data_IF_934526917746
#
_entry.id   IF_934526917746
#
_cell.length_a   1.000
_cell.length_b   1.000
_cell.length_c   1.000
_cell.angle_alpha   90.00
_cell.angle_beta   90.00
_cell.angle_gamma   90.00
#
_symmetry.space_group_name_H-M   'P 1'
#
loop_
_entity.id
_entity.type
_entity.pdbx_description
1 polymer ?
#
# COMPACT_ATOMS: atom_id res chain seq x y z
N UNK A 1 -11.86 -4.44 9.64
CA UNK A 1 -10.90 -3.97 8.43
C UNK A 1 -10.21 -5.49 8.27
N UNK A 2 -9.73 -6.00 7.10
CA UNK A 2 -8.63 -7.22 7.24
C UNK A 2 -8.04 -7.07 5.76
N UNK A 3 -6.92 -7.61 5.48
CA UNK A 3 -6.10 -7.77 4.32
C UNK A 3 -5.17 -9.16 4.68
N UNK A 4 -4.61 -9.43 3.65
CA UNK A 4 -3.98 -10.52 3.59
C UNK A 4 -2.62 -10.50 4.34
N UNK A 5 -2.43 -9.10 4.35
CA UNK A 5 -1.19 -9.12 5.34
C UNK A 5 -1.11 -9.83 6.81
N UNK A 6 -2.22 -10.50 7.48
CA UNK A 6 -2.12 -11.68 8.20
C UNK A 6 -2.13 -12.73 8.24
N UNK A 7 -2.03 -13.19 7.04
CA UNK A 7 -1.69 -14.42 6.22
C UNK A 7 -0.08 -14.53 6.03
N UNK A 8 0.46 -13.46 6.26
CA UNK A 8 2.27 -13.27 5.98
C UNK A 8 2.45 -13.11 7.50
N UNK A 9 1.89 -12.76 8.77
CA UNK A 9 2.31 -12.89 9.83
C UNK A 9 2.22 -14.45 10.47
N UNK A 10 1.38 -14.91 10.15
CA UNK A 10 1.05 -16.17 10.59
C UNK A 10 1.75 -17.28 9.58
N UNK A 11 2.46 -17.08 8.87
CA UNK A 11 3.65 -17.49 8.21
C UNK A 11 5.36 -17.08 8.62
N UNK A 12 5.17 -16.18 9.55
CA UNK A 12 6.69 -15.28 10.29
C UNK A 12 6.85 -14.56 9.37
N UNK A 13 6.25 -14.07 8.38
CA UNK A 13 6.77 -13.17 7.20
C UNK A 13 6.24 -11.57 7.95
N UNK A 14 7.29 -10.80 8.38
CA UNK A 14 6.78 -9.09 8.62
C UNK A 14 6.54 -8.63 8.00
N UNK A 15 5.06 -8.19 7.76
CA UNK A 15 4.63 -7.59 7.01
C UNK A 15 4.25 -6.02 7.55
N UNK A 16 3.90 -5.18 6.43
CA UNK A 16 2.98 -3.67 7.04
C UNK A 16 2.08 -3.85 5.25
N UNK A 17 0.92 -3.40 5.58
CA UNK A 17 -0.16 -2.82 4.73
C UNK A 17 0.34 -1.24 4.32
N UNK A 18 0.42 -0.60 2.80
CA UNK A 18 0.52 0.56 2.90
C UNK A 18 0.04 0.59 1.18
N UNK A 19 -0.61 1.76 0.63
CA UNK A 19 -0.87 2.36 -0.56
C UNK A 19 -1.73 3.48 -0.17
N UNK A 20 -1.71 4.12 -1.16
CA UNK A 20 -2.42 5.67 -1.33
C UNK A 20 -3.53 5.66 -1.14
N UNK A 21 -4.95 6.44 -0.67
CA UNK A 21 -5.75 6.81 -0.62
C UNK A 21 -6.28 6.48 0.82
N UNK A 22 -7.50 6.57 1.25
CA UNK A 22 -8.43 6.86 2.28
C UNK A 22 -9.25 5.88 2.59
N UNK A 23 -9.13 4.85 3.31
CA UNK A 23 -10.42 3.88 3.86
C UNK A 23 -11.62 4.43 4.58
N UNK A 24 -11.64 5.86 5.04
CA UNK A 24 -12.21 6.41 5.32
C UNK A 24 -13.33 7.08 4.56
N UNK A 25 -13.31 6.77 3.03
CA UNK A 25 -14.36 6.95 2.03
C UNK A 25 -14.13 5.64 0.91
N UNK A 26 -13.58 4.81 1.04
CA UNK A 26 -13.22 3.02 0.99
C UNK A 26 -14.77 2.40 0.92
N UNK A 27 -15.12 1.81 -0.55
CA UNK A 27 -16.47 1.38 -0.56
C UNK A 27 -17.80 1.97 0.03
N UNK A 28 -17.72 3.44 -0.21
CA UNK A 28 -19.07 4.17 0.02
C UNK A 28 -18.95 4.91 -1.65
N UNK A 29 -19.90 5.06 -2.03
CA UNK A 29 -20.73 6.13 -3.21
C UNK A 29 -19.24 7.21 -3.55
N UNK A 30 -19.27 7.53 -4.42
CA UNK A 30 -18.15 8.38 -4.77
C UNK A 30 -16.61 8.02 -4.71
N UNK A 31 -16.74 7.13 -4.38
CA UNK A 31 -15.20 6.93 -3.96
C UNK A 31 -14.23 6.88 -5.12
N UNK A 32 -13.13 7.93 -4.42
CA UNK A 32 -12.16 8.44 -5.08
C UNK A 32 -10.17 8.53 -4.65
N UNK A 33 -9.43 8.63 -5.54
CA UNK A 33 -7.94 8.99 -5.38
C UNK A 33 -8.15 10.20 -6.17
N UNK A 34 -6.74 10.64 -5.57
CA UNK A 34 -6.52 11.66 -6.19
C UNK A 34 -5.28 11.67 -7.04
N UNK A 35 -4.85 12.40 -8.14
CA UNK A 35 -3.79 12.03 -8.91
C UNK A 35 -2.57 12.30 -7.41
N UNK A 36 -2.02 13.73 -7.04
CA UNK A 36 -1.34 13.30 -6.60
C UNK A 36 -0.93 12.13 -5.65
N UNK A 37 -2.08 11.86 -4.78
CA UNK A 37 -1.95 10.17 -4.32
C UNK A 37 -0.97 9.40 -5.30
N UNK A 38 -1.40 9.02 -6.34
CA UNK A 38 -1.13 8.16 -7.35
C UNK A 38 0.10 8.24 -7.47
N UNK A 39 0.25 9.89 -7.83
CA UNK A 39 1.66 9.76 -7.90
C UNK A 39 2.81 10.29 -6.85
N UNK A 40 2.29 9.85 -5.29
CA UNK A 40 3.29 9.65 -4.03
C UNK A 40 3.70 8.29 -4.07
N UNK A 41 2.25 7.48 -4.57
CA UNK A 41 1.99 5.63 -4.43
C UNK A 41 3.42 5.66 -5.39
N UNK A 42 3.43 6.03 -6.90
CA UNK A 42 4.62 5.80 -7.43
C UNK A 42 5.90 6.35 -7.15
N UNK A 43 6.53 6.83 -6.59
CA UNK A 43 7.50 7.79 -5.73
C UNK A 43 7.48 6.38 -4.92
N UNK A 44 7.11 6.10 -3.87
CA UNK A 44 6.89 5.26 -2.76
C UNK A 44 7.62 3.80 -3.42
N UNK A 45 7.04 3.18 -4.11
CA UNK A 45 7.31 2.27 -4.95
C UNK A 45 8.73 2.25 -5.16
N UNK A 46 8.70 3.22 -6.34
CA UNK A 46 10.28 3.21 -6.85
C UNK A 46 11.79 3.22 -5.89
N UNK A 47 11.62 3.81 -4.90
CA UNK A 47 12.21 3.47 -3.47
C UNK A 47 12.34 2.80 -3.27
N UNK A 48 11.39 1.71 -3.00
CA UNK A 48 10.93 0.31 -2.61
C UNK A 48 12.11 -0.45 -3.72
N UNK A 49 11.45 -0.67 -4.47
CA UNK A 49 12.35 -0.80 -5.99
C UNK A 49 13.89 -0.76 -5.79
N UNK A 50 14.26 0.19 -5.66
CA UNK A 50 16.09 0.53 -5.37
C UNK A 50 16.74 -0.16 -4.20
N UNK A 51 15.43 0.12 -3.20
CA UNK A 51 15.81 -0.75 -2.20
C UNK A 51 16.33 -2.07 -2.39
N UNK A 52 15.19 -2.67 -2.98
CA UNK A 52 15.00 -4.53 -2.63
C UNK A 52 16.18 -4.70 -3.96
N UNK A 53 16.08 -4.03 -4.97
CA UNK A 53 17.85 -4.26 -6.01
C UNK A 53 19.04 -4.29 -5.90
N UNK A 54 19.36 -3.55 -4.73
CA UNK A 54 20.59 -3.55 -4.13
C UNK A 54 21.24 -4.50 -3.90
N UNK A 55 22.62 -4.91 -4.97
CA UNK A 55 23.72 -6.16 -4.57
C UNK A 55 23.89 -6.42 -2.80
#
# INVERSE_FOLDING_TARGET
FGTEGGLFDQSGIPAVVCGPGSMEQGHKPDEFISVEQLDACDEMLKRVLAFASQP
#
